data_IF_662554196812
#
_entry.id   IF_662554196812
#
_cell.length_a   1.000
_cell.length_b   1.000
_cell.length_c   1.000
_cell.angle_alpha   90.00
_cell.angle_beta   90.00
_cell.angle_gamma   90.00
#
_symmetry.space_group_name_H-M   'P 1'
#
loop_
_entity.id
_entity.type
_entity.pdbx_description
1 polymer ?
#
# COMPACT_ATOMS: atom_id res chain seq x y z
N UNK A 1 -27.85 4.95 10.39
CA UNK A 1 -26.53 5.63 10.63
C UNK A 1 -26.61 6.86 11.53
N UNK A 2 -26.10 7.33 12.47
CA UNK A 2 -26.70 8.70 13.80
C UNK A 2 -26.42 9.54 12.37
N UNK A 3 -25.97 10.15 11.42
CA UNK A 3 -26.21 10.58 10.64
C UNK A 3 -27.57 10.88 9.78
N UNK A 4 -28.49 10.10 9.96
CA UNK A 4 -29.75 9.67 8.77
C UNK A 4 -30.78 10.12 10.26
N UNK A 5 -30.29 10.11 11.49
CA UNK A 5 -31.42 9.99 12.87
C UNK A 5 -31.80 11.06 13.42
N UNK A 6 -30.73 12.72 13.17
CA UNK A 6 -30.68 12.83 14.14
C UNK A 6 -31.15 14.37 13.36
N UNK A 7 -32.12 15.56 13.61
CA UNK A 7 -32.38 17.08 13.21
C UNK A 7 -32.13 17.94 13.92
N UNK A 8 -30.96 17.75 13.64
CA UNK A 8 -30.13 19.40 14.18
C UNK A 8 -29.71 20.32 12.87
N UNK A 9 -29.62 21.35 12.95
CA UNK A 9 -29.12 22.45 12.14
C UNK A 9 -27.50 22.52 11.58
N UNK A 10 -27.00 21.44 12.84
CA UNK A 10 -25.00 21.28 12.60
C UNK A 10 -25.04 19.78 11.98
N UNK A 11 -26.38 18.84 11.69
CA UNK A 11 -26.32 17.49 11.36
C UNK A 11 -26.46 17.98 9.93
N UNK A 12 -27.47 19.13 9.51
CA UNK A 12 -27.52 19.38 8.54
C UNK A 12 -26.28 19.64 7.59
N UNK A 13 -25.68 20.52 8.00
CA UNK A 13 -24.62 21.70 7.71
C UNK A 13 -23.17 20.04 7.25
N UNK A 14 -23.41 19.49 8.46
CA UNK A 14 -22.27 18.38 8.37
C UNK A 14 -22.19 17.51 7.08
N UNK A 15 -23.71 17.35 6.87
CA UNK A 15 -23.94 16.17 5.80
C UNK A 15 -24.11 16.67 4.46
N UNK A 16 -23.80 18.18 4.00
CA UNK A 16 -24.05 18.95 3.02
C UNK A 16 -22.61 19.06 3.13
N UNK A 17 -21.97 19.11 3.67
CA UNK A 17 -20.04 19.31 3.66
C UNK A 17 -19.95 17.95 3.22
N UNK A 18 -20.15 16.49 3.74
CA UNK A 18 -19.85 15.36 3.72
C UNK A 18 -20.13 15.25 2.08
N UNK A 19 -21.42 15.50 1.56
CA UNK A 19 -22.25 15.24 0.20
C UNK A 19 -20.90 16.31 -0.53
N UNK A 20 -21.15 17.09 0.01
CA UNK A 20 -19.87 18.32 -1.02
C UNK A 20 -18.34 17.12 -1.44
N UNK A 21 -17.80 17.24 -0.30
CA UNK A 21 -16.76 16.27 -0.14
C UNK A 21 -16.81 14.86 -1.37
N UNK A 22 -17.51 14.08 -1.02
CA UNK A 22 -18.00 12.63 -1.83
C UNK A 22 -18.01 13.07 -3.15
N UNK A 23 -18.65 14.06 -3.34
CA UNK A 23 -19.26 14.32 -4.94
C UNK A 23 -17.44 15.11 -5.75
N UNK A 24 -16.44 15.82 -4.74
CA UNK A 24 -15.77 15.98 -5.53
C UNK A 24 -14.33 14.70 -5.59
N UNK A 25 -14.86 14.02 -4.26
CA UNK A 25 -13.97 13.05 -4.66
C UNK A 25 -14.16 12.08 -5.86
N UNK A 26 -15.38 11.60 -6.03
CA UNK A 26 -16.51 10.67 -7.29
C UNK A 26 -15.73 11.66 -8.17
N UNK A 27 -15.88 12.90 -8.61
CA UNK A 27 -15.62 13.86 -10.24
C UNK A 27 -14.18 13.47 -10.43
N UNK A 28 -13.31 12.70 -8.94
CA UNK A 28 -12.25 13.06 -9.70
C UNK A 28 -11.34 11.25 -9.35
N UNK A 29 -12.20 10.21 -9.23
CA UNK A 29 -12.15 8.77 -10.07
C UNK A 29 -12.05 8.63 -11.36
N UNK A 30 -10.91 8.05 -11.80
CA UNK A 30 -11.02 7.47 -13.04
C UNK A 30 -12.30 6.07 -13.23
N UNK A 31 -12.49 5.74 -14.28
CA UNK A 31 -14.02 4.89 -14.65
C UNK A 31 -13.47 3.62 -13.55
N UNK A 32 -12.20 3.26 -13.87
CA UNK A 32 -11.16 1.87 -12.73
C UNK A 32 -10.21 2.24 -12.40
N UNK A 33 -9.39 1.37 -12.10
CA UNK A 33 -8.31 1.58 -11.61
C UNK A 33 -7.06 1.59 -12.60
N UNK A 34 -7.04 0.60 -13.45
CA UNK A 34 -5.98 0.37 -14.45
C UNK A 34 -6.37 1.84 -15.26
N UNK A 35 -7.34 2.60 -15.62
CA UNK A 35 -7.50 3.91 -16.46
C UNK A 35 -6.45 4.75 -15.16
N UNK A 36 -6.54 4.94 -13.87
CA UNK A 36 -5.72 5.92 -13.20
C UNK A 36 -3.87 6.04 -13.58
N UNK A 37 -3.88 4.15 -13.70
CA UNK A 37 -2.45 4.18 -14.04
C UNK A 37 -1.93 4.75 -15.36
N UNK A 38 -2.75 4.33 -16.26
CA UNK A 38 -2.39 5.03 -17.72
C UNK A 38 -2.56 6.05 -17.70
N UNK A 39 -3.21 7.55 -17.30
CA UNK A 39 -3.48 8.43 -17.25
C UNK A 39 -2.32 8.94 -15.68
N UNK A 40 -2.01 8.24 -15.22
CA UNK A 40 -0.96 8.96 -14.17
C UNK A 40 -1.57 9.53 -13.02
N UNK A 41 -2.45 8.82 -12.74
CA UNK A 41 -3.30 9.62 -11.46
C UNK A 41 -3.37 8.27 -10.34
N UNK A 42 -3.04 7.22 -10.30
CA UNK A 42 -2.86 6.18 -9.92
C UNK A 42 -2.05 6.66 -8.00
N UNK A 43 -2.96 6.17 -7.38
CA UNK A 43 -2.60 6.72 -5.63
C UNK A 43 -2.87 4.87 -4.82
N UNK A 44 -2.00 3.99 -4.55
CA UNK A 44 -2.22 3.28 -3.25
C UNK A 44 -1.85 3.73 -2.55
N UNK A 45 -2.54 3.18 -1.08
CA UNK A 45 -2.74 3.11 0.31
C UNK A 45 -2.01 2.38 0.91
N UNK A 46 -0.59 2.32 1.53
CA UNK A 46 0.12 0.81 2.16
C UNK A 46 -0.41 0.88 3.88
N UNK A 47 -1.53 -0.18 3.66
CA UNK A 47 -1.54 -0.43 5.22
C UNK A 47 -0.29 -0.92 6.11
N UNK A 48 0.35 -1.56 5.56
CA UNK A 48 1.79 -2.59 5.86
C UNK A 48 1.90 -3.91 5.71
N UNK A 49 2.74 -4.33 5.15
CA UNK A 49 2.80 -5.50 5.11
C UNK A 49 2.88 -6.87 6.09
N UNK A 50 3.35 -6.40 7.08
CA UNK A 50 3.20 -6.59 8.30
C UNK A 50 2.48 -6.11 9.64
N UNK A 51 1.51 -5.44 9.83
CA UNK A 51 0.20 -5.04 9.98
C UNK A 51 -1.09 -5.66 10.35
N UNK A 52 -1.23 -5.79 11.25
CA UNK A 52 -2.62 -6.90 11.53
C UNK A 52 -3.31 -6.51 12.63
N UNK A 53 -3.67 -4.97 12.99
CA UNK A 53 -4.14 -4.38 13.54
C UNK A 53 -5.82 -3.69 12.85
N UNK A 54 -6.63 -5.32 12.99
CA UNK A 54 -8.01 -5.13 11.76
C UNK A 54 -8.75 -4.42 12.54
N UNK A 55 -9.05 -3.45 13.15
CA UNK A 55 -9.83 -2.68 13.42
C UNK A 55 -8.74 -0.76 12.61
N UNK A 56 -8.21 -0.75 12.97
CA UNK A 56 -7.09 0.19 12.32
C UNK A 56 -7.50 0.03 10.60
N UNK A 57 -6.79 -1.60 10.24
CA UNK A 57 -6.91 -1.24 8.87
C UNK A 57 -8.70 -1.39 8.43
N UNK A 58 -9.33 -1.76 9.13
CA UNK A 58 -10.70 -1.50 8.63
C UNK A 58 -11.31 0.09 8.87
N UNK A 59 -10.84 0.86 9.35
CA UNK A 59 -10.57 2.15 9.33
C UNK A 59 -10.28 3.14 7.87
N UNK A 60 -9.10 2.46 8.01
CA UNK A 60 -8.11 3.29 6.78
C UNK A 60 -8.47 2.83 5.46
N UNK A 61 -9.07 1.59 5.29
CA UNK A 61 -9.69 1.00 4.04
C UNK A 61 -11.46 2.20 3.76
N UNK A 62 -11.90 2.02 4.40
CA UNK A 62 -13.29 3.27 4.93
C UNK A 62 -12.70 4.30 4.52
N UNK A 63 -11.66 4.98 5.17
CA UNK A 63 -11.39 6.85 4.83
C UNK A 63 -10.85 6.79 3.50
N UNK A 64 -10.26 5.64 3.09
CA UNK A 64 -9.34 6.12 1.64
C UNK A 64 -10.26 5.45 0.51
N UNK A 65 -10.95 4.54 0.87
CA UNK A 65 -12.25 4.42 -0.62
C UNK A 65 -13.13 5.76 -0.56
N UNK A 66 -13.44 6.02 0.25
CA UNK A 66 -14.10 7.22 0.34
C UNK A 66 -13.10 8.56 -0.31
N UNK A 67 -12.22 8.69 -0.07
CA UNK A 67 -11.32 9.30 -0.51
C UNK A 67 -11.06 9.41 -2.04
N UNK A 68 -11.14 7.88 -2.74
CA UNK A 68 -11.08 8.18 -3.88
C UNK A 68 -9.66 7.20 -4.12
N UNK A 69 -9.20 6.21 -3.15
CA UNK A 69 -7.93 5.94 -3.70
C UNK A 69 -8.14 4.35 -4.71
N UNK A 70 -6.85 4.02 -5.16
CA UNK A 70 -7.18 2.90 -6.37
C UNK A 70 -7.04 1.87 -5.91
N UNK A 71 -6.04 1.54 -4.86
CA UNK A 71 -5.70 0.25 -4.36
C UNK A 71 -5.29 0.49 -2.64
N UNK A 72 -5.56 -0.73 -2.26
CA UNK A 72 -5.50 -1.10 -0.51
C UNK A 72 -4.30 -2.17 -0.65
N UNK A 73 -2.52 -1.70 -0.30
CA UNK A 73 -1.62 -2.86 -0.02
C UNK A 73 -1.89 -3.13 1.77
N UNK A 74 -1.47 -4.39 2.19
CA UNK A 74 -2.32 -4.92 3.09
C UNK A 74 -1.35 -6.15 3.40
N UNK A 75 -1.04 -6.87 4.65
CA UNK A 75 -0.60 -7.83 5.36
C UNK A 75 -1.57 -9.31 4.71
N UNK A 76 -0.56 -10.33 3.95
CA UNK A 76 -1.44 -11.59 3.40
C UNK A 76 -2.00 -12.02 4.04
N UNK A 77 -2.32 -11.63 5.66
CA UNK A 77 -3.58 -12.71 6.52
C UNK A 77 -4.99 -12.55 6.19
N UNK A 78 -5.76 -13.62 6.41
CA UNK A 78 -7.15 -13.49 5.98
C UNK A 78 -7.69 -13.03 6.97
N UNK A 79 -7.67 -12.38 7.96
CA UNK A 79 -8.35 -11.59 8.83
C UNK A 79 -7.82 -10.45 8.87
N UNK A 80 -6.77 -9.84 8.07
CA UNK A 80 -6.46 -8.70 7.41
C UNK A 80 -7.09 -7.92 6.48
N UNK A 81 -7.14 -8.79 5.00
CA UNK A 81 -7.75 -9.09 3.94
C UNK A 81 -9.72 -9.00 4.33
N UNK A 82 -10.08 -9.55 5.52
CA UNK A 82 -11.72 -9.54 5.66
C UNK A 82 -11.68 -8.16 6.05
N UNK A 83 -11.16 -7.55 7.13
CA UNK A 83 -11.35 -6.48 7.57
C UNK A 83 -10.78 -5.31 6.64
N UNK A 84 -10.43 -5.30 5.75
CA UNK A 84 -10.35 -4.39 4.59
C UNK A 84 -11.48 -4.42 3.43
N UNK A 85 -12.17 -5.69 3.27
CA UNK A 85 -13.26 -5.87 2.63
C UNK A 85 -13.97 -5.13 3.24
N UNK A 86 -14.50 -5.36 4.82
CA UNK A 86 -15.39 -4.61 5.69
C UNK A 86 -15.37 -3.18 5.66
N UNK A 87 -14.16 -2.76 5.58
CA UNK A 87 -13.80 -1.14 5.52
C UNK A 87 -14.59 -0.69 4.41
N UNK A 88 -14.10 -1.32 3.54
CA UNK A 88 -14.21 -1.13 1.76
C UNK A 88 -15.95 -1.13 1.15
N UNK A 89 -16.77 -2.35 1.40
CA UNK A 89 -18.10 -2.28 1.68
C UNK A 89 -18.49 -1.16 2.86
N UNK A 90 -18.21 -1.00 4.11
CA UNK A 90 -18.64 0.24 4.63
C UNK A 90 -18.87 1.31 4.12
N UNK A 91 -17.73 1.69 3.17
CA UNK A 91 -17.54 3.24 2.59
C UNK A 91 -18.81 3.05 1.35
N UNK A 92 -18.49 2.09 1.17
CA UNK A 92 -19.53 1.57 -0.55
C UNK A 92 -21.04 2.39 -0.36
N UNK A 93 -21.09 1.32 0.93
CA UNK A 93 -22.74 1.46 1.29
C UNK A 93 -23.19 2.99 1.98
N UNK A 94 -21.76 4.11 2.77
CA UNK A 94 -21.98 5.11 3.14
C UNK A 94 -22.03 5.90 1.84
N UNK A 95 -21.74 5.90 0.84
CA UNK A 95 -21.01 6.13 -0.06
C UNK A 95 -22.63 6.81 -1.09
N UNK A 96 -23.30 5.69 -1.01
CA UNK A 96 -24.73 5.19 -1.68
C UNK A 96 -25.89 6.10 -1.07
N UNK A 97 -25.32 5.76 0.51
CA UNK A 97 -26.69 6.56 1.27
C UNK A 97 -26.96 7.84 1.19
N UNK A 98 -24.95 8.83 0.91
CA UNK A 98 -25.17 10.28 1.28
C UNK A 98 -25.29 10.90 0.09
N UNK A 99 -24.91 10.23 -1.26
CA UNK A 99 -24.65 10.63 -2.50
C UNK A 99 -26.51 10.24 -3.90
N UNK A 100 -27.18 9.42 -3.01
CA UNK A 100 -27.93 8.62 -3.80
C UNK A 100 -27.58 7.46 -4.77
N UNK A 101 -26.27 7.45 -4.67
CA UNK A 101 -25.54 6.64 -6.31
C UNK A 101 -24.26 5.61 -5.53
N UNK A 102 -24.60 4.85 -6.07
CA UNK A 102 -22.64 3.74 -5.52
C UNK A 102 -21.60 4.81 -6.25
N UNK A 103 -20.55 4.57 -5.03
CA UNK A 103 -18.89 5.04 -5.96
C UNK A 103 -18.78 4.13 -7.49
N UNK A 104 -18.55 5.39 -8.15
CA UNK A 104 -17.70 4.17 -9.77
C UNK A 104 -17.09 2.99 -9.61
N UNK A 105 -15.94 2.64 -8.76
CA UNK A 105 -15.27 1.82 -8.55
C UNK A 105 -15.27 1.40 -6.93
N UNK A 106 -14.69 -0.03 -6.41
CA UNK A 106 -14.06 -0.48 -5.54
C UNK A 106 -12.22 -0.28 -5.64
N UNK A 107 -11.22 0.23 -4.28
CA UNK A 107 -10.59 0.35 -4.74
C UNK A 107 -9.83 -1.53 -5.01
N UNK A 108 -8.54 -1.75 -5.60
CA UNK A 108 -8.10 -3.07 -6.08
C UNK A 108 -7.69 -3.29 -4.56
N UNK A 109 -7.59 -4.61 -3.85
CA UNK A 109 -7.25 -5.14 -2.90
C UNK A 109 -5.78 -6.01 -3.31
N UNK A 110 -4.87 -5.21 -2.85
CA UNK A 110 -3.58 -5.65 -2.96
C UNK A 110 -2.93 -6.46 -1.67
N UNK A 111 -2.13 -7.50 -1.49
CA UNK A 111 -1.29 -8.00 -0.48
C UNK A 111 -0.02 -8.51 -0.84
N UNK A 112 1.04 -8.09 -0.01
CA UNK A 112 2.35 -7.90 -0.03
C UNK A 112 2.84 -9.13 0.29
N UNK A 113 4.21 -9.87 -0.56
CA UNK A 113 4.56 -11.38 0.14
C UNK A 113 6.21 -10.68 -0.53
N UNK A 114 7.07 -11.18 0.40
CA UNK A 114 8.45 -11.32 -0.05
C UNK A 114 9.22 -12.66 -0.73
N UNK A 115 10.25 -12.67 -1.68
CA UNK A 115 11.07 -13.61 -1.99
C UNK A 115 12.24 -13.81 -1.23
N UNK A 116 12.89 -13.48 -0.47
CA UNK A 116 13.58 -13.32 0.11
C UNK A 116 13.46 -12.93 1.78
N UNK A 117 14.54 -12.73 3.06
CA UNK A 117 14.06 -12.03 4.39
C UNK A 117 14.34 -9.88 3.39
N UNK A 118 13.07 -9.53 4.37
CA UNK A 118 12.56 -8.53 3.54
C UNK A 118 12.28 -7.32 4.99
N UNK A 119 12.93 -6.12 4.86
CA UNK A 119 13.16 -5.41 6.13
C UNK A 119 11.21 -4.80 6.81
N UNK A 120 10.55 -5.02 5.24
CA UNK A 120 9.02 -4.76 5.72
C UNK A 120 8.32 -6.21 6.24
N UNK A 121 8.97 -6.71 6.24
CA UNK A 121 8.62 -8.40 6.53
C UNK A 121 8.97 -8.65 8.06
N UNK A 122 9.23 -8.19 9.16
CA UNK A 122 9.33 -7.95 10.19
C UNK A 122 8.82 -7.16 11.26
N UNK A 123 8.82 -8.10 12.63
CA UNK A 123 8.48 -7.18 13.78
C UNK A 123 9.70 -6.91 14.91
N UNK A 124 9.62 -6.22 15.78
CA UNK A 124 10.03 -6.07 17.13
C UNK A 124 9.93 -7.19 18.23
N UNK A 125 10.84 -7.43 18.45
CA UNK A 125 10.72 -8.99 19.37
C UNK A 125 11.73 -8.60 20.36
N UNK A 126 11.16 -8.13 21.94
CA UNK A 126 12.05 -8.65 23.01
C UNK A 126 11.50 -8.98 24.34
N UNK A 127 12.57 -9.84 25.39
CA UNK A 127 12.42 -9.82 26.71
C UNK A 127 12.22 -8.47 27.51
N UNK A 128 11.17 -7.98 28.25
CA UNK A 128 11.08 -6.66 28.88
C UNK A 128 11.54 -7.02 30.29
N UNK A 129 12.14 -7.84 30.99
CA UNK A 129 12.71 -8.22 31.64
C UNK A 129 14.11 -8.13 31.95
N UNK A 130 14.78 -8.26 30.95
CA UNK A 130 15.92 -8.04 30.78
C UNK A 130 16.29 -6.18 30.48
N UNK A 131 15.24 -5.33 30.34
CA UNK A 131 15.06 -3.81 30.86
C UNK A 131 15.18 -3.56 32.31
N UNK A 132 16.30 -2.82 32.85
CA UNK A 132 17.02 -2.23 34.31
C UNK A 132 16.09 -1.49 34.35
N UNK A 133 15.57 -1.40 35.50
CA UNK A 133 14.56 -0.10 36.49
C UNK A 133 14.60 1.28 36.08
N UNK A 134 16.16 1.33 35.38
CA UNK A 134 16.25 2.87 35.42
C UNK A 134 16.18 2.99 34.09
N UNK A 135 16.16 2.53 33.13
CA UNK A 135 15.91 2.47 31.37
C UNK A 135 15.00 3.92 31.29
N UNK A 136 15.47 4.48 30.30
CA UNK A 136 14.59 6.01 29.93
C UNK A 136 13.37 5.31 28.76
N UNK A 137 13.54 3.94 28.31
CA UNK A 137 12.67 3.24 27.41
C UNK A 137 11.99 4.06 26.33
N UNK A 138 12.61 5.09 25.60
CA UNK A 138 12.72 5.80 24.31
C UNK A 138 11.90 4.77 23.58
N UNK A 139 12.04 3.39 23.21
CA UNK A 139 11.14 2.61 22.77
C UNK A 139 9.94 2.82 22.52
N UNK A 140 9.17 3.21 23.70
CA UNK A 140 7.62 3.58 24.20
C UNK A 140 7.28 4.35 23.32
N UNK A 141 7.54 5.67 23.86
CA UNK A 141 7.24 7.16 22.98
C UNK A 141 7.34 6.76 21.67
N UNK A 142 8.42 6.28 21.23
CA UNK A 142 8.98 6.43 19.64
C UNK A 142 8.04 5.10 18.58
N UNK A 143 6.93 4.46 19.25
CA UNK A 143 6.53 3.43 18.60
C UNK A 143 5.06 4.26 18.01
N UNK A 144 4.84 4.27 16.83
CA UNK A 144 3.83 5.06 16.27
C UNK A 144 2.15 4.32 16.57
N UNK A 145 2.53 3.13 16.73
CA UNK A 145 1.67 2.14 17.01
C UNK A 145 1.17 1.61 18.48
N UNK A 146 2.37 2.29 19.45
CA UNK A 146 1.98 1.88 20.62
C UNK A 146 1.93 0.33 20.70
N UNK A 147 2.24 -0.50 20.28
CA UNK A 147 2.68 -1.98 20.20
C UNK A 147 3.63 -2.32 21.20
N UNK A 148 4.09 -1.19 21.89
CA UNK A 148 5.42 -1.26 22.81
C UNK A 148 4.44 -0.33 24.09
N UNK A 149 3.54 -0.49 25.20
CA UNK A 149 3.29 0.01 25.99
C UNK A 149 4.03 0.30 27.16
N UNK A 150 3.47 1.66 27.78
CA UNK A 150 4.51 2.67 29.27
C UNK A 150 4.86 0.96 30.41
N UNK A 151 5.79 0.77 30.90
CA UNK A 151 5.85 -0.37 31.53
C UNK A 151 4.87 -0.40 33.02
N UNK A 152 4.18 0.84 33.26
CA UNK A 152 3.19 1.02 34.74
C UNK A 152 1.91 0.21 34.19
N UNK A 153 1.36 0.78 32.55
CA UNK A 153 0.31 0.09 31.93
C UNK A 153 -0.11 -1.47 31.87
N UNK A 154 1.07 -2.21 31.69
CA UNK A 154 1.03 -3.77 31.71
C UNK A 154 0.54 -3.79 32.88
N UNK A 155 -1.25 -4.26 32.62
CA UNK A 155 -1.85 -4.68 33.49
C UNK A 155 -1.62 -5.90 33.86
N UNK A 156 -1.08 -7.03 35.11
CA UNK A 156 -0.43 -7.96 35.17
C UNK A 156 0.38 -8.87 34.73
N UNK A 157 1.62 -8.93 34.44
CA UNK A 157 2.09 -9.89 33.12
C UNK A 157 1.51 -11.41 33.53
N UNK A 158 0.46 -11.81 32.28
CA UNK A 158 0.54 -13.46 32.35
C UNK A 158 1.79 -14.07 32.48
N UNK A 159 2.52 -14.32 33.48
CA UNK A 159 3.36 -15.39 33.22
C UNK A 159 3.67 -16.26 31.88
N UNK A 160 4.29 -16.08 30.69
CA UNK A 160 4.97 -16.82 30.22
C UNK A 160 5.49 -17.96 31.11
N UNK A 161 5.05 -19.28 31.04
CA UNK A 161 5.57 -20.54 31.78
C UNK A 161 7.23 -20.50 32.33
N UNK A 162 8.11 -19.45 31.32
CA UNK A 162 9.36 -18.92 31.73
C UNK A 162 9.91 -18.10 32.15
N UNK A 163 9.05 -17.04 32.80
CA UNK A 163 9.01 -16.07 33.39
C UNK A 163 9.59 -14.42 32.65
N UNK A 164 9.50 -15.42 31.29
CA UNK A 164 9.70 -13.67 30.57
C UNK A 164 8.37 -12.59 30.59
N UNK A 165 8.83 -11.56 30.02
CA UNK A 165 7.72 -11.01 29.83
C UNK A 165 7.47 -9.85 28.25
N UNK A 166 6.73 -10.27 27.46
CA UNK A 166 6.66 -9.77 25.91
C UNK A 166 7.07 -8.24 26.67
N UNK A 167 8.24 -7.63 25.35
CA UNK A 167 8.09 -6.26 25.61
C UNK A 167 7.19 -5.76 24.09
N UNK A 168 6.95 -6.26 23.69
CA UNK A 168 6.15 -6.03 22.59
C UNK A 168 4.65 -6.63 22.91
N UNK A 169 3.51 -6.00 23.72
CA UNK A 169 2.40 -6.02 24.15
C UNK A 169 1.38 -6.65 22.91
N UNK A 170 1.53 -5.64 22.12
CA UNK A 170 0.93 -5.68 20.95
C UNK A 170 1.43 -6.50 19.85
N UNK A 171 1.72 -7.42 19.46
CA UNK A 171 2.21 -7.69 17.85
C UNK A 171 2.23 -7.53 16.91
N UNK A 172 0.45 -7.68 16.99
CA UNK A 172 -0.30 -7.31 15.34
C UNK A 172 -0.30 -6.08 14.90
N UNK A 173 0.00 -5.01 16.07
CA UNK A 173 0.36 -3.31 15.81
C UNK A 173 1.31 -2.88 15.53
N UNK A 174 2.58 -4.24 15.54
CA UNK A 174 4.17 -4.01 15.02
C UNK A 174 3.77 -3.95 13.69
N UNK A 175 4.69 -3.20 13.18
CA UNK A 175 4.52 -3.44 11.83
C UNK A 175 5.92 -3.00 11.45
N UNK A 176 6.96 -3.19 12.33
CA UNK A 176 7.88 -3.91 11.71
C UNK A 176 8.66 -2.17 11.29
N UNK A 177 8.36 -1.08 11.64
CA UNK A 177 9.37 0.24 11.34
C UNK A 177 10.83 0.56 12.31
N UNK A 178 11.05 -0.46 12.90
CA UNK A 178 12.80 -0.22 13.23
C UNK A 178 12.77 0.57 14.02
N UNK A 179 12.01 1.76 14.39
CA UNK A 179 12.38 2.66 15.35
C UNK A 179 12.56 2.33 16.81
N UNK A 180 11.97 1.76 17.37
CA UNK A 180 12.61 1.06 18.66
C UNK A 180 13.82 0.43 19.02
N UNK A 181 14.18 -0.12 17.59
CA UNK A 181 15.42 -0.68 17.64
C UNK A 181 16.61 0.23 17.30
N UNK A 182 16.30 1.26 16.96
CA UNK A 182 17.20 2.21 16.69
C UNK A 182 17.84 2.89 17.98
N UNK A 183 16.84 3.53 18.49
CA UNK A 183 16.54 3.78 19.94
C UNK A 183 16.78 3.24 20.82
N UNK A 184 17.18 1.78 21.62
CA UNK A 184 17.38 1.29 22.38
C UNK A 184 18.76 1.64 23.06
N UNK A 185 18.93 2.26 24.22
CA UNK A 185 20.36 2.17 24.61
C UNK A 185 21.08 0.97 25.05
N UNK A 186 20.56 -0.11 24.71
CA UNK A 186 20.85 -1.22 25.63
C UNK A 186 20.87 -2.62 24.11
N UNK A 187 20.15 -2.08 22.57
CA UNK A 187 20.21 -3.11 22.17
C UNK A 187 19.64 -3.90 22.09
N UNK A 188 18.72 -4.01 23.19
CA UNK A 188 17.90 -5.51 23.43
C UNK A 188 16.76 -5.72 22.51
N UNK A 189 16.50 -4.70 22.07
CA UNK A 189 15.43 -4.81 20.47
C UNK A 189 15.65 -5.52 19.38
N UNK A 190 15.22 -6.63 19.36
CA UNK A 190 15.13 -7.47 17.87
C UNK A 190 14.31 -7.08 16.67
N UNK A 191 14.76 -7.46 15.44
CA UNK A 191 13.84 -7.51 14.78
C UNK A 191 13.63 -8.65 14.18
N UNK A 192 12.71 -9.30 14.06
CA UNK A 192 12.25 -10.94 13.40
C UNK A 192 11.74 -11.09 12.77
N UNK A 193 12.17 -11.30 11.44
CA UNK A 193 11.34 -12.13 10.06
C UNK A 193 10.12 -12.25 10.47
N UNK A 194 9.09 -11.69 9.42
CA UNK A 194 7.71 -12.40 9.41
C UNK A 194 7.86 -12.68 8.23
N UNK A 195 7.17 -13.74 8.02
CA UNK A 195 7.13 -14.42 6.46
C UNK A 195 5.97 -15.00 6.33
N UNK A 196 5.05 -14.42 5.41
CA UNK A 196 4.14 -15.67 5.23
C UNK A 196 4.75 -16.49 3.48
N UNK A 197 3.77 -17.66 4.15
CA UNK A 197 4.37 -18.53 2.61
C UNK A 197 3.84 -18.04 1.49
N UNK A 198 3.98 -17.63 0.48
CA UNK A 198 3.39 -17.79 -1.19
C UNK A 198 2.83 -18.46 -1.57
N UNK A 199 2.64 -19.67 -1.24
CA UNK A 199 1.71 -20.80 -1.69
C UNK A 199 0.48 -20.35 -0.81
N UNK A 200 0.57 -20.79 0.15
CA UNK A 200 -0.66 -20.11 1.61
C UNK A 200 -1.26 -19.31 1.05
N UNK A 201 -0.81 -17.92 0.91
CA UNK A 201 -1.16 -16.59 0.48
C UNK A 201 -1.89 -16.84 -0.77
N UNK A 202 -1.32 -17.39 -1.81
CA UNK A 202 -2.12 -17.46 -3.04
C UNK A 202 -3.31 -18.72 -3.13
N UNK A 203 -2.94 -19.41 -2.41
CA UNK A 203 -4.58 -20.33 -2.09
C UNK A 203 -5.45 -19.88 -1.15
N UNK A 204 -5.35 -19.16 -0.07
CA UNK A 204 -6.53 -18.50 0.91
C UNK A 204 -6.73 -17.52 0.35
N UNK A 205 -6.08 -17.10 -0.41
CA UNK A 205 -6.56 -15.44 -0.71
C UNK A 205 -7.06 -15.18 -2.53
N UNK A 206 -6.60 -16.15 -2.85
CA UNK A 206 -7.48 -16.75 -4.55
C UNK A 206 -9.23 -16.38 -4.08
N UNK A 207 -8.92 -15.31 -5.61
CA UNK A 207 -10.42 -14.28 -6.05
C UNK A 207 -10.84 -13.67 -5.02
N UNK A 208 -9.97 -13.12 -3.74
CA UNK A 208 -10.13 -12.18 -2.51
C UNK A 208 -9.55 -10.63 -2.47
N UNK A 209 -8.19 -10.95 -3.53
CA UNK A 209 -7.27 -10.06 -3.79
C UNK A 209 -7.46 -10.04 -5.21
N UNK A 210 -7.20 -8.37 -5.76
CA UNK A 210 -7.11 -8.29 -7.09
C UNK A 210 -5.73 -8.01 -7.72
N UNK A 211 -4.60 -7.97 -6.70
CA UNK A 211 -3.17 -7.59 -6.75
C UNK A 211 -2.02 -8.24 -5.90
N UNK A 212 -0.78 -8.44 -6.48
CA UNK A 212 -0.24 -8.69 -5.79
C UNK A 212 1.11 -7.91 -5.06
N UNK A 213 2.06 -7.76 -4.33
CA UNK A 213 3.09 -7.48 -4.14
C UNK A 213 4.45 -8.46 -4.10
N UNK A 214 5.55 -8.29 -4.53
CA UNK A 214 6.52 -8.85 -4.50
C UNK A 214 7.49 -7.78 -4.28
N UNK A 215 8.10 -8.21 -2.53
CA UNK A 215 9.50 -7.48 -2.43
C UNK A 215 10.71 -8.34 -2.82
N UNK A 216 12.20 -7.95 -3.34
CA UNK A 216 12.63 -8.53 -3.99
C UNK A 216 13.92 -7.86 -3.96
N UNK A 217 14.67 -8.22 -3.49
CA UNK A 217 16.62 -7.78 -3.15
C UNK A 217 17.04 -8.68 -3.89
N UNK A 218 18.29 -7.79 -4.28
CA UNK A 218 19.66 -8.24 -4.90
C UNK A 218 20.13 -9.73 -4.42
N UNK A 219 19.46 -10.77 -4.98
CA UNK A 219 19.79 -12.05 -4.44
C UNK A 219 21.79 -12.57 -4.66
N UNK A 220 22.17 -13.12 -3.19
CA UNK A 220 23.19 -13.38 -3.66
C UNK A 220 23.37 -15.06 -3.76
N UNK A 221 22.93 -15.12 -4.68
CA UNK A 221 22.51 -17.03 -5.58
C UNK A 221 24.00 -17.56 -5.62
N UNK A 222 24.57 -18.41 -4.55
CA UNK A 222 25.31 -19.25 -4.88
C UNK A 222 25.20 -20.70 -5.23
N UNK A 223 23.93 -21.03 -5.63
CA UNK A 223 23.53 -21.70 -5.78
C UNK A 223 22.46 -22.35 -7.07
N UNK A 224 22.78 -21.53 -8.20
CA UNK A 224 22.41 -21.09 -9.05
C UNK A 224 20.99 -20.97 -9.42
N UNK A 225 19.89 -20.95 -8.28
CA UNK A 225 18.33 -20.78 -8.22
C UNK A 225 17.92 -19.35 -8.24
N UNK A 226 17.47 -18.95 -8.68
CA UNK A 226 16.41 -17.37 -8.77
C UNK A 226 15.60 -17.20 -8.05
N UNK A 227 15.19 -16.91 -6.64
CA UNK A 227 13.91 -16.82 -5.64
C UNK A 227 13.11 -16.03 -6.03
N UNK A 228 13.37 -15.17 -6.87
CA UNK A 228 12.92 -14.74 -7.75
C UNK A 228 11.81 -15.27 -8.76
N UNK A 229 12.47 -15.84 -9.60
CA UNK A 229 12.16 -16.40 -10.46
C UNK A 229 11.04 -17.46 -10.19
N UNK A 230 11.46 -18.49 -8.80
CA UNK A 230 10.76 -19.54 -8.73
C UNK A 230 9.53 -18.96 -8.06
N UNK A 231 9.36 -18.00 -7.69
CA UNK A 231 8.14 -17.17 -6.86
C UNK A 231 7.10 -17.05 -7.85
N UNK A 232 7.88 -15.78 -9.10
CA UNK A 232 7.08 -15.82 -10.57
C UNK A 232 6.37 -16.70 -10.80
N UNK A 233 6.94 -18.03 -11.22
CA UNK A 233 6.35 -19.13 -11.61
C UNK A 233 5.15 -19.96 -10.84
N UNK A 234 5.32 -19.45 -9.45
CA UNK A 234 4.38 -20.30 -8.69
C UNK A 234 2.93 -19.20 -8.81
N UNK A 235 3.49 -17.87 -8.32
CA UNK A 235 2.55 -17.05 -8.97
C UNK A 235 1.62 -17.46 -10.36
N UNK A 236 2.32 -17.35 -11.53
CA UNK A 236 2.56 -17.48 -12.79
C UNK A 236 0.46 -18.66 -12.55
N UNK A 237 0.93 -19.64 -11.85
CA UNK A 237 0.19 -20.83 -11.97
C UNK A 237 -1.28 -20.67 -11.37
N UNK A 238 -0.69 -19.52 -10.31
CA UNK A 238 -2.07 -19.15 -9.13
C UNK A 238 -3.05 -17.91 -9.63
N UNK A 239 -2.38 -17.37 -10.50
CA UNK A 239 -2.71 -15.90 -11.07
C UNK A 239 -3.78 -15.69 -11.80
N UNK A 240 -4.99 -16.53 -12.12
CA UNK A 240 -5.73 -16.72 -12.46
C UNK A 240 -6.83 -15.79 -11.95
N UNK A 241 -7.06 -14.49 -12.14
CA UNK A 241 -7.76 -13.45 -11.63
C UNK A 241 -7.26 -12.07 -11.02
N UNK A 242 -6.06 -12.09 -11.20
CA UNK A 242 -4.73 -10.93 -10.91
C UNK A 242 -5.05 -9.94 -11.79
N UNK A 243 -5.27 -8.92 -11.41
CA UNK A 243 -5.20 -7.51 -12.24
C UNK A 243 -3.62 -6.67 -12.27
N UNK A 244 -3.37 -6.75 -11.15
CA UNK A 244 -1.76 -6.37 -11.09
C UNK A 244 -0.53 -7.33 -10.61
N UNK A 245 0.40 -7.25 -10.88
CA UNK A 245 1.65 -7.77 -10.17
C UNK A 245 2.64 -6.17 -10.12
N UNK A 246 2.49 -5.65 -8.36
CA UNK A 246 3.67 -5.10 -8.23
C UNK A 246 5.36 -5.72 -7.42
N UNK A 247 6.21 -4.81 -7.93
CA UNK A 247 7.40 -5.29 -7.94
C UNK A 247 8.15 -4.15 -7.15
N UNK A 248 8.66 -4.31 -5.50
CA UNK A 248 9.05 -3.37 -5.09
C UNK A 248 10.68 -4.14 -4.51
N UNK A 249 11.00 -3.40 -4.99
CA UNK A 249 12.76 -3.04 -5.11
C UNK A 249 13.74 -1.70 -4.45
N UNK A 250 15.01 -2.29 -3.49
CA UNK A 250 15.68 -1.19 -3.08
C UNK A 250 16.78 0.05 -4.13
N UNK A 251 16.60 1.05 -3.55
CA UNK A 251 17.77 1.29 -4.56
C UNK A 251 19.27 0.89 -4.39
N UNK A 252 19.68 1.27 -4.89
CA UNK A 252 21.20 0.35 -5.37
C UNK A 252 22.03 0.88 -5.93
N UNK A 253 22.14 2.29 -6.07
CA UNK A 253 22.65 3.39 -7.15
C UNK A 253 22.20 3.16 -8.17
N UNK A 254 23.11 4.12 -8.99
CA UNK A 254 22.67 3.91 -10.72
C UNK A 254 22.86 2.81 -11.67
N UNK A 255 24.19 2.37 -11.24
CA UNK A 255 24.38 1.08 -12.33
C UNK A 255 23.84 0.06 -11.90
N UNK A 256 23.97 -0.18 -10.63
CA UNK A 256 23.06 -1.48 -9.81
C UNK A 256 21.53 -1.74 -10.24
N UNK A 257 20.70 -0.34 -9.92
CA UNK A 257 19.40 -0.04 -10.05
C UNK A 257 19.25 -0.40 -11.60
N UNK A 258 19.76 -0.17 -12.62
CA UNK A 258 19.92 -0.22 -14.10
C UNK A 258 19.99 -2.20 -14.23
N UNK A 259 20.85 -2.62 -13.50
CA UNK A 259 21.26 -3.91 -14.08
C UNK A 259 20.33 -5.02 -13.16
N UNK A 260 19.71 -4.45 -11.87
CA UNK A 260 18.92 -4.92 -11.30
C UNK A 260 17.27 -5.05 -11.89
N UNK A 261 16.93 -3.58 -12.81
CA UNK A 261 15.68 -3.89 -13.27
C UNK A 261 15.64 -4.80 -14.58
N UNK A 262 17.12 -4.90 -15.57
CA UNK A 262 17.23 -5.62 -16.53
C UNK A 262 16.79 -7.17 -16.43
N UNK A 263 17.93 -7.54 -15.03
CA UNK A 263 17.44 -8.92 -14.57
C UNK A 263 15.80 -9.24 -13.98
N UNK A 264 15.57 -8.46 -13.41
CA UNK A 264 14.36 -8.66 -13.00
C UNK A 264 13.30 -8.87 -13.87
N UNK A 265 13.25 -7.90 -14.92
CA UNK A 265 12.44 -7.69 -16.30
C UNK A 265 12.59 -9.40 -17.30
N UNK A 266 13.68 -9.64 -17.23
CA UNK A 266 13.89 -10.55 -18.13
C UNK A 266 13.35 -11.66 -16.93
N UNK A 267 13.13 -12.29 -16.23
CA UNK A 267 12.38 -12.71 -15.21
C UNK A 267 11.14 -12.88 -15.37
N UNK A 268 10.62 -11.67 -15.44
CA UNK A 268 8.73 -11.63 -15.79
C UNK A 268 8.63 -11.46 -17.19
N UNK A 269 9.57 -10.99 -18.06
CA UNK A 269 8.96 -12.06 -19.93
C UNK A 269 8.87 -13.12 -19.34
N UNK A 270 9.69 -13.68 -19.27
CA UNK A 270 9.68 -15.20 -18.98
C UNK A 270 7.89 -15.75 -18.32
N UNK A 271 7.79 -15.32 -17.18
CA UNK A 271 7.17 -15.87 -15.98
C UNK A 271 5.18 -15.30 -16.80
N UNK A 272 5.31 -14.08 -17.69
CA UNK A 272 3.80 -13.40 -17.60
C UNK A 272 4.15 -12.76 -18.69
N UNK A 273 5.28 -12.94 -20.11
CA UNK A 273 5.05 -12.45 -21.35
C UNK A 273 4.55 -12.82 -22.51
N UNK A 274 4.65 -12.88 -23.67
CA UNK A 274 3.36 -13.15 -25.00
C UNK A 274 3.91 -15.01 -25.42
N UNK A 275 4.36 -15.38 -24.48
CA UNK A 275 4.93 -17.36 -24.76
C UNK A 275 4.14 -17.79 -23.47
N UNK A 276 3.89 -17.21 -22.66
CA UNK A 276 3.24 -17.48 -21.35
C UNK A 276 1.88 -18.93 -21.26
N UNK A 277 1.89 -19.88 -22.04
CA UNK A 277 1.28 -20.97 -22.14
C UNK A 277 0.59 -21.41 -21.01
N UNK A 278 -0.37 -20.64 -20.29
CA UNK A 278 -1.40 -20.97 -19.59
C UNK A 278 -2.37 -21.90 -19.72
N UNK A 279 -2.35 -22.96 -19.08
CA UNK A 279 -3.37 -24.21 -19.29
C UNK A 279 -4.80 -23.28 -19.46
N UNK A 280 -5.64 -23.01 -20.45
CA UNK A 280 -6.66 -22.42 -20.87
C UNK A 280 -7.36 -24.08 -19.40
N UNK A 281 -8.11 -23.52 -18.77
CA UNK A 281 -9.29 -23.93 -17.76
C UNK A 281 -9.83 -24.77 -18.48
N UNK A 282 -9.75 -26.27 -18.53
CA UNK A 282 -10.65 -27.03 -19.50
C UNK A 282 -11.54 -27.36 -18.82
N UNK A 283 -12.62 -27.09 -19.80
CA UNK A 283 -14.26 -27.77 -19.78
C UNK A 283 -14.88 -27.25 -18.77
N UNK A 284 -15.84 -25.73 -19.27
CA UNK A 284 -17.35 -26.20 -19.97
C UNK A 284 -17.42 -25.79 -20.99
N UNK A 285 -17.93 -26.42 -21.91
CA UNK A 285 -18.00 -26.66 -23.09
C UNK A 285 -19.09 -24.90 -23.91
N UNK A 286 -18.67 -23.55 -23.94
CA UNK A 286 -19.82 -23.41 -25.09
C UNK A 286 -19.61 -21.76 -24.97
N UNK A 287 -18.61 -20.95 -24.28
CA UNK A 287 -17.89 -19.55 -24.70
C UNK A 287 -16.67 -19.55 -25.18
N UNK A 288 -16.67 -18.90 -26.19
CA UNK A 288 -15.33 -18.21 -26.76
C UNK A 288 -14.36 -17.97 -25.38
N UNK A 289 -13.66 -19.04 -25.11
CA UNK A 289 -12.97 -18.58 -23.93
C UNK A 289 -10.96 -18.19 -24.24
N UNK A 290 -11.49 -16.60 -24.21
CA UNK A 290 -10.25 -16.09 -24.65
C UNK A 290 -9.45 -15.89 -23.09
N UNK A 291 -7.75 -16.20 -22.89
CA UNK A 291 -7.48 -16.43 -22.28
C UNK A 291 -7.17 -15.49 -21.31
N UNK A 292 -7.12 -15.52 -19.99
CA UNK A 292 -7.72 -14.74 -19.02
C UNK A 292 -6.15 -13.35 -19.04
N UNK A 293 -7.12 -12.18 -18.87
CA UNK A 293 -6.01 -11.33 -18.87
C UNK A 293 -4.81 -10.94 -18.26
N UNK A 294 -3.32 -10.42 -18.99
CA UNK A 294 -2.41 -10.37 -17.73
C UNK A 294 -2.31 -9.49 -16.90
N UNK A 295 -1.66 -10.03 -15.32
CA UNK A 295 -1.82 -8.43 -14.69
C UNK A 295 -0.84 -7.63 -15.83
N UNK A 296 -1.11 -6.62 -15.21
CA UNK A 296 -0.28 -5.45 -15.20
C UNK A 296 0.53 -5.39 -14.28
N UNK A 297 2.29 -4.61 -14.61
CA UNK A 297 2.86 -4.96 -14.01
C UNK A 297 3.70 -3.31 -13.05
N UNK A 298 3.41 -2.84 -11.82
CA UNK A 298 3.73 -1.93 -11.19
C UNK A 298 5.20 -2.07 -10.85
N UNK A 299 5.86 -1.25 -11.35
CA UNK A 299 7.57 -1.41 -10.68
C UNK A 299 6.93 -0.62 -9.56
N UNK A 300 7.64 -0.82 -8.25
CA UNK A 300 7.57 0.03 -6.94
C UNK A 300 8.97 0.32 -6.77
N UNK A 301 9.31 1.50 -6.55
CA UNK A 301 10.42 2.24 -5.76
C UNK A 301 10.29 1.92 -4.38
N UNK A 302 11.14 1.42 -4.18
CA UNK A 302 11.00 1.63 -2.54
C UNK A 302 12.29 1.38 -1.75
N UNK A 303 12.80 2.54 -1.95
CA UNK A 303 14.54 3.29 -1.48
C UNK A 303 14.31 3.68 -0.24
N UNK A 304 13.31 3.62 0.86
CA UNK A 304 13.40 4.06 2.56
C UNK A 304 12.71 3.10 2.96
N UNK A 305 13.44 2.65 4.32
CA UNK A 305 12.79 1.45 4.70
C UNK A 305 11.68 2.79 5.61
N UNK A 306 10.31 1.81 6.02
CA UNK A 306 9.18 2.32 7.38
C UNK A 306 9.58 2.67 8.56
N UNK A 307 11.03 3.89 8.37
CA UNK A 307 11.27 4.56 9.62
C UNK A 307 10.53 6.28 9.81
N UNK A 308 9.22 5.91 9.31
CA UNK A 308 8.74 7.07 9.96
C UNK A 308 9.02 8.30 9.86
N UNK A 309 10.31 8.75 9.31
CA UNK A 309 10.69 10.34 8.97
C UNK A 309 9.42 10.25 7.53
N UNK A 310 8.88 11.58 7.62
CA UNK A 310 7.87 11.55 6.40
C UNK A 310 8.08 12.67 5.96
N UNK A 311 9.17 13.77 5.98
CA UNK A 311 9.66 15.18 6.44
C UNK A 311 10.15 15.47 4.64
N UNK A 312 10.24 16.53 4.55
CA UNK A 312 10.70 16.60 2.42
C UNK A 312 12.29 16.26 2.44
N UNK A 313 13.05 15.68 3.19
CA UNK A 313 14.15 14.72 2.76
C UNK A 313 13.57 13.59 2.02
N UNK A 314 12.60 12.99 2.82
CA UNK A 314 12.50 11.73 2.02
C UNK A 314 11.46 11.93 0.71
N UNK A 315 10.76 12.83 0.31
CA UNK A 315 10.44 13.22 -1.29
C UNK A 315 11.76 13.29 -1.86
N UNK A 316 12.79 14.19 -1.29
CA UNK A 316 13.74 14.01 -2.85
C UNK A 316 14.52 12.77 -2.95
N UNK A 317 14.53 12.14 -1.70
CA UNK A 317 14.79 10.84 -1.94
C UNK A 317 14.34 9.83 -2.96
N UNK A 318 12.95 9.48 -2.97
CA UNK A 318 12.32 9.16 -3.34
C UNK A 318 11.86 9.92 -5.10
N UNK A 319 12.03 10.63 -5.39
CA UNK A 319 12.07 11.27 -6.78
C UNK A 319 13.59 11.40 -7.11
N UNK A 320 14.51 11.07 -6.58
CA UNK A 320 15.73 11.27 -7.12
C UNK A 320 15.73 9.50 -7.21
N UNK A 321 15.25 8.38 -7.00
CA UNK A 321 15.26 7.10 -7.60
C UNK A 321 14.21 6.88 -7.92
N UNK A 322 13.13 8.29 -8.79
CA UNK A 322 12.25 7.26 -10.02
C UNK A 322 12.77 8.21 -10.63
N UNK A 323 13.87 9.38 -10.92
CA UNK A 323 14.55 9.90 -12.21
C UNK A 323 15.73 9.08 -12.26
N UNK A 324 16.62 8.50 -11.17
CA UNK A 324 17.22 7.00 -11.91
C UNK A 324 16.94 6.33 -12.53
N UNK A 325 15.77 5.28 -11.96
CA UNK A 325 14.94 4.65 -12.86
C UNK A 325 14.66 5.05 -14.15
N UNK A 326 13.95 6.08 -14.12
CA UNK A 326 13.55 6.36 -15.63
C UNK A 326 14.29 6.66 -16.42
N UNK A 327 15.91 6.83 -16.01
CA UNK A 327 16.97 7.79 -17.12
C UNK A 327 18.03 6.34 -17.31
N UNK A 328 17.46 5.01 -16.48
CA UNK A 328 18.35 3.60 -16.90
C UNK A 328 17.58 3.34 -18.19
N UNK A 329 16.55 3.68 -18.45
CA UNK A 329 15.59 3.05 -19.57
C UNK A 329 15.59 1.57 -19.25
N UNK A 330 15.76 0.74 -18.63
CA UNK A 330 15.92 -0.75 -17.65
C UNK A 330 14.38 -1.35 -17.92
N UNK A 331 13.30 -0.49 -17.97
CA UNK A 331 12.06 -0.94 -18.12
C UNK A 331 11.71 -1.17 -19.09
N UNK A 332 10.42 -2.09 -18.85
CA UNK A 332 10.22 -2.96 -20.49
C UNK A 332 9.42 -2.20 -21.88
N UNK A 333 9.27 -0.70 -21.33
CA UNK A 333 8.65 0.46 -22.54
C UNK A 333 9.70 0.60 -23.33
N UNK A 334 10.96 0.07 -22.95
CA UNK A 334 12.34 -0.01 -23.80
C UNK A 334 12.37 -1.26 -24.84
N UNK A 335 11.47 -2.33 -24.48
CA UNK A 335 11.88 -3.65 -25.11
C UNK A 335 10.90 -3.64 -25.84
N UNK A 336 10.79 -4.31 -27.31
CA UNK A 336 9.57 -4.51 -28.17
C UNK A 336 8.94 -5.98 -28.18
N UNK A 337 9.46 -6.67 -26.68
CA UNK A 337 9.02 -7.68 -26.14
C UNK A 337 7.61 -8.11 -25.41
N UNK A 338 7.43 -6.75 -24.86
CA UNK A 338 5.72 -6.64 -23.90
C UNK A 338 5.32 -5.25 -24.55
N UNK A 339 3.32 -5.35 -24.39
CA UNK A 339 2.56 -3.93 -25.10
C UNK A 339 3.06 -3.01 -23.66
N UNK A 340 3.62 -1.09 -24.15
CA UNK A 340 3.37 -0.54 -23.68
C UNK A 340 2.52 -0.08 -22.20
N UNK A 341 1.35 -0.38 -22.74
CA UNK A 341 0.16 -0.54 -21.75
C UNK A 341 0.02 -1.31 -20.31
N UNK A 342 0.83 -2.04 -20.44
CA UNK A 342 1.14 -3.25 -19.25
C UNK A 342 1.92 -3.08 -18.19
N UNK A 343 2.92 -1.76 -18.31
CA UNK A 343 3.82 -1.75 -17.38
C UNK A 343 4.06 -0.30 -16.89
N UNK A 344 3.85 -0.07 -15.62
CA UNK A 344 4.08 1.23 -15.08
C UNK A 344 4.97 0.96 -13.76
N UNK A 345 5.59 2.84 -13.44
CA UNK A 345 6.03 2.97 -12.28
C UNK A 345 5.28 4.37 -11.30
N UNK A 346 5.62 2.88 -10.31
CA UNK A 346 4.81 3.98 -8.52
C UNK A 346 6.17 4.46 -7.75
N UNK A 347 5.73 5.46 -7.35
CA UNK A 347 7.03 5.88 -6.32
C UNK A 347 6.27 5.22 -4.63
N UNK A 348 7.17 4.18 -4.15
CA UNK A 348 6.56 4.32 -2.66
C UNK A 348 7.71 4.56 -1.75
N UNK A 349 7.64 4.33 -0.14
CA UNK A 349 8.84 4.56 0.38
C UNK A 349 8.91 6.22 0.56
N UNK A 350 9.06 6.87 1.50
CA UNK A 350 9.08 8.62 1.85
C UNK A 350 8.35 8.75 1.16
N UNK A 351 7.41 8.77 0.02
CA UNK A 351 6.35 9.58 -0.05
C UNK A 351 5.57 10.45 1.10
N UNK A 352 5.13 11.97 0.66
CA UNK A 352 4.16 12.52 1.57
C UNK A 352 3.35 13.55 0.96
N UNK A 353 2.71 14.54 1.86
CA UNK A 353 2.05 15.92 0.67
C UNK A 353 2.96 16.42 -0.31
N UNK A 354 3.99 16.19 0.27
CA UNK A 354 4.64 16.92 -0.98
C UNK A 354 5.10 16.77 -2.00
N UNK A 355 5.23 15.02 -2.03
CA UNK A 355 5.36 14.44 -3.44
C UNK A 355 4.74 14.68 -4.60
N UNK A 356 3.56 15.02 -4.80
CA UNK A 356 3.40 15.16 -5.84
C UNK A 356 3.66 16.78 -6.50
N UNK A 357 3.58 17.64 -5.68
CA UNK A 357 4.40 19.02 -6.15
C UNK A 357 5.69 18.86 -6.61
N UNK A 358 6.11 18.31 -5.80
CA UNK A 358 7.62 17.98 -6.29
C UNK A 358 8.03 17.10 -7.53
N UNK A 359 6.97 16.08 -7.91
CA UNK A 359 7.42 15.31 -8.86
C UNK A 359 6.61 16.36 -10.04
N UNK A 360 5.80 17.66 -9.90
CA UNK A 360 5.16 18.28 -11.12
C UNK A 360 6.38 19.31 -11.35
N UNK A 361 7.42 19.63 -10.34
CA UNK A 361 8.34 21.18 -10.41
C UNK A 361 9.60 19.97 -11.51
N UNK A 362 9.56 18.89 -11.11
CA UNK A 362 11.03 18.32 -11.80
C UNK A 362 10.29 17.29 -13.23
N UNK A 363 9.14 18.09 -13.80
CA UNK A 363 8.22 17.64 -14.78
C UNK A 363 8.05 15.67 -15.52
N UNK A 364 8.21 15.04 -14.15
CA UNK A 364 7.90 13.75 -13.82
C UNK A 364 6.45 13.70 -14.01
N UNK A 365 5.62 14.00 -14.04
CA UNK A 365 4.42 13.48 -13.42
C UNK A 365 3.33 13.51 -15.58
N UNK A 366 2.44 12.96 -15.45
CA UNK A 366 1.76 12.95 -16.82
C UNK A 366 1.62 14.21 -17.33
N UNK A 367 1.59 14.68 -18.43
CA UNK A 367 0.51 15.93 -18.84
C UNK A 367 -0.83 16.43 -18.76
N UNK A 368 -1.11 17.45 -18.49
CA UNK A 368 -2.58 17.66 -18.62
C UNK A 368 -2.92 16.94 -19.84
N UNK A 369 -2.52 17.03 -21.04
CA UNK A 369 -3.48 16.93 -21.84
C UNK A 369 -4.05 15.39 -22.16
N UNK A 370 -2.50 14.49 -21.66
CA UNK A 370 -3.17 12.92 -22.06
C UNK A 370 -4.29 12.52 -20.50
N UNK A 371 -4.15 13.59 -19.24
CA UNK A 371 -5.62 13.40 -18.50
C UNK A 371 -6.87 13.50 -18.99
N UNK A 372 -6.87 14.56 -19.69
CA UNK A 372 -7.83 15.36 -20.50
C UNK A 372 -8.40 14.48 -21.60
N UNK A 373 -7.67 13.23 -21.97
CA UNK A 373 -7.82 12.79 -23.48
C UNK A 373 -7.93 13.68 -24.73
N UNK A 374 -7.10 14.61 -24.43
CA UNK A 374 -6.43 15.38 -25.99
C UNK A 374 -5.56 15.18 -26.46
N UNK A 375 -4.67 14.40 -26.02
CA UNK A 375 -3.50 14.14 -26.56
C UNK A 375 -3.47 13.40 -27.95
N UNK A 376 -2.37 13.89 -28.78
CA UNK A 376 -2.13 13.43 -29.91
C UNK A 376 -1.19 11.87 -29.85
N UNK A 377 -1.06 11.24 -30.87
CA UNK A 377 -0.84 9.67 -30.37
C UNK A 377 0.92 10.02 -30.72
N UNK A 378 1.25 11.29 -30.41
CA UNK A 378 3.13 11.26 -30.43
C UNK A 378 3.66 11.57 -28.83
N UNK A 379 2.27 12.46 -28.16
CA UNK A 379 2.20 12.89 -26.63
C UNK A 379 2.16 11.21 -25.77
N UNK A 380 1.48 10.56 -26.27
CA UNK A 380 0.81 9.25 -25.43
C UNK A 380 2.16 8.41 -25.59
N UNK A 381 2.94 8.61 -26.45
CA UNK A 381 4.01 7.81 -26.82
C UNK A 381 5.41 8.09 -25.96
N UNK A 382 5.52 8.83 -24.93
CA UNK A 382 6.48 8.85 -23.94
C UNK A 382 6.28 9.05 -22.34
N UNK A 383 5.09 8.05 -22.15
CA UNK A 383 4.77 7.27 -20.74
C UNK A 383 6.25 7.27 -20.19
N UNK A 384 6.88 6.63 -20.99
CA UNK A 384 8.36 5.65 -20.31
C UNK A 384 9.35 7.11 -19.58
N UNK A 385 8.62 8.38 -19.18
CA UNK A 385 9.47 9.27 -18.67
C UNK A 385 8.42 10.03 -17.22
N UNK A 386 7.68 8.97 -16.92
CA UNK A 386 6.86 9.51 -16.10
C UNK A 386 7.00 8.70 -14.92
N UNK A 387 6.42 9.10 -13.69
CA UNK A 387 5.51 8.29 -12.89
C UNK A 387 4.06 8.05 -13.23
N UNK A 388 3.59 7.23 -12.94
CA UNK A 388 2.17 6.70 -13.11
C UNK A 388 1.83 6.85 -11.87
N UNK A 389 1.97 6.75 -10.66
CA UNK A 389 1.07 6.45 -9.12
C UNK A 389 2.57 6.76 -8.10
N UNK A 390 1.51 7.05 -7.03
CA UNK A 390 2.19 6.96 -5.40
C UNK A 390 1.48 6.22 -4.52
N UNK A 391 2.37 5.91 -3.69
CA UNK A 391 2.16 4.86 -2.96
C UNK A 391 1.95 5.48 -1.53
N UNK A 392 1.12 5.83 -1.07
CA UNK A 392 1.83 6.42 0.70
C UNK A 392 1.52 5.30 2.01
N UNK A 393 2.18 5.21 2.88
CA UNK A 393 2.04 3.63 4.01
C UNK A 393 2.40 4.93 5.34
N UNK A 394 3.33 5.17 5.89
CA UNK A 394 3.56 5.71 7.35
C UNK A 394 2.90 7.09 6.91
N UNK A 395 2.82 8.20 6.27
CA UNK A 395 1.97 9.23 6.03
C UNK A 395 0.74 9.41 6.34
N UNK A 396 0.24 8.19 5.52
CA UNK A 396 -1.41 8.35 5.23
C UNK A 396 -1.70 7.74 6.29
N UNK A 397 -1.22 7.04 7.00
CA UNK A 397 -2.00 6.02 7.81
C UNK A 397 -1.52 7.21 9.31
N UNK A 398 -0.73 8.03 9.67
CA UNK A 398 -0.59 9.43 10.74
C UNK A 398 -1.47 10.63 10.50
N UNK A 399 -1.81 11.04 9.27
CA UNK A 399 -2.89 11.95 9.09
C UNK A 399 -4.63 11.17 9.84
N UNK A 400 -4.81 9.81 9.24
CA UNK A 400 -5.90 9.64 10.05
C UNK A 400 -6.07 9.24 11.20
N UNK A 401 -4.77 8.85 11.74
CA UNK A 401 -4.48 8.35 13.54
C UNK A 401 -4.41 9.66 14.16
N UNK A 402 -3.96 10.52 13.69
CA UNK A 402 -3.87 12.03 14.24
C UNK A 402 -5.00 12.62 14.57
N UNK A 403 -6.29 12.68 13.57
CA UNK A 403 -7.55 12.90 14.11
C UNK A 403 -8.37 12.10 14.60
N UNK A 404 -8.28 10.71 14.15
CA UNK A 404 -9.42 10.10 15.08
C UNK A 404 -8.67 10.37 16.80
N UNK A 405 -7.26 10.22 16.91
CA UNK A 405 -7.13 10.75 18.15
C UNK A 405 -7.45 11.91 19.00
N UNK A 406 -7.05 13.28 17.96
CA UNK A 406 -7.77 14.18 18.47
C UNK A 406 -9.74 14.28 18.95
N UNK A 407 -10.21 13.24 18.23
CA UNK A 407 -11.59 13.44 18.46
C UNK A 407 -11.71 12.63 19.63
N UNK A 408 -10.59 11.84 19.82
CA UNK A 408 -11.12 10.62 21.05
C UNK A 408 -11.71 9.28 20.48
N UNK A 409 -11.49 9.04 18.99
CA UNK A 409 -12.08 7.84 18.19
C UNK A 409 -10.35 6.72 18.94
N UNK A 410 -11.31 5.77 19.65
CA UNK A 410 -10.71 4.58 20.16
C UNK A 410 -10.01 3.98 18.85
N UNK A 411 -8.99 2.92 19.61
CA UNK A 411 -8.46 1.73 18.39
C UNK A 411 -9.53 1.24 17.95
N UNK A 412 -10.67 0.81 18.82
CA UNK A 412 -11.68 -0.11 17.68
C UNK A 412 -12.68 0.64 17.54
N UNK A 413 -12.24 2.33 17.49
CA UNK A 413 -13.74 3.02 16.94
C UNK A 413 -14.16 2.39 15.41
N UNK A 414 -15.92 2.68 15.34
CA UNK A 414 -16.02 2.29 13.83
C UNK A 414 -16.43 3.65 13.32
N UNK A 415 -15.85 3.99 12.16
CA UNK A 415 -15.44 5.26 11.34
C UNK A 415 -17.53 5.62 10.87
N UNK A 416 -17.87 4.18 10.64
CA UNK A 416 -19.55 4.78 10.17
C UNK A 416 -20.49 4.84 11.56
N UNK A 417 -20.14 5.03 12.97
CA UNK A 417 -20.80 5.10 14.18
C UNK A 417 -20.49 6.64 14.57
N UNK A 418 -18.94 7.16 14.18
CA UNK A 418 -18.16 8.46 14.66
C UNK A 418 -19.29 9.49 14.48
N UNK A 419 -19.31 10.46 15.03
CA UNK A 419 -19.72 11.80 15.18
C UNK A 419 -19.32 12.35 13.61
N UNK A 420 -20.79 13.13 13.13
CA UNK A 420 -20.83 13.56 11.27
C UNK A 420 -19.34 14.58 11.57
N UNK A 421 -18.56 15.34 12.06
CA UNK A 421 -18.00 16.12 12.50
C UNK A 421 -16.35 15.65 12.34
N UNK A 422 -16.49 14.17 13.39
CA UNK A 422 -15.51 13.68 13.72
C UNK A 422 -15.31 13.04 12.08
N UNK A 423 -16.37 12.35 11.57
CA UNK A 423 -16.03 11.33 10.25
C UNK A 423 -15.18 12.64 9.39
N UNK A 424 -15.85 14.13 8.89
CA UNK A 424 -15.97 14.52 8.12
C UNK A 424 -14.61 15.44 8.04
N UNK A 425 -13.86 15.23 9.24
CA UNK A 425 -12.53 15.89 9.85
C UNK A 425 -11.98 14.51 9.42
N UNK A 426 -12.09 13.34 9.33
CA UNK A 426 -11.09 11.60 9.25
C UNK A 426 -11.36 11.94 7.83
N UNK A 427 -12.42 12.54 6.96
CA UNK A 427 -12.25 12.35 5.32
C UNK A 427 -11.59 13.14 4.67
N UNK A 428 -11.56 14.63 4.70
CA UNK A 428 -10.82 15.78 4.82
C UNK A 428 -9.07 15.33 4.96
N UNK A 429 -9.04 14.97 5.97
CA UNK A 429 -7.66 14.15 6.23
C UNK A 429 -6.98 13.45 4.89
N UNK A 430 -8.15 12.03 5.05
CA UNK A 430 -7.73 11.33 4.01
C UNK A 430 -7.54 11.44 2.07
N UNK A 431 -8.49 12.61 1.89
CA UNK A 431 -8.99 13.21 0.97
C UNK A 431 -7.30 13.98 0.24
N UNK A 432 -7.05 15.14 1.50
CA UNK A 432 -6.04 15.79 1.41
C UNK A 432 -4.91 14.98 0.96
N UNK A 433 -4.51 13.54 0.78
CA UNK A 433 -3.75 12.76 0.80
C UNK A 433 -3.97 12.34 -0.82
N UNK A 434 -4.72 11.99 -0.97
CA UNK A 434 -5.24 11.67 -2.49
C UNK A 434 -5.34 12.81 -3.69
N UNK A 435 -5.89 13.65 -3.43
CA UNK A 435 -6.38 14.54 -4.16
C UNK A 435 -5.20 15.06 -4.67
N UNK A 436 -3.96 15.63 -4.35
CA UNK A 436 -3.08 16.34 -5.21
C UNK A 436 -2.61 15.41 -6.54
N UNK A 437 -3.04 14.05 -6.36
CA UNK A 437 -2.27 13.39 -7.39
C UNK A 437 -3.81 13.57 -8.37
N UNK A 438 -5.09 13.31 -7.88
CA UNK A 438 -6.24 12.76 -8.27
C UNK A 438 -6.65 14.14 -9.23
N UNK A 439 -6.36 15.50 -8.91
CA UNK A 439 -6.76 16.57 -9.70
C UNK A 439 -6.33 16.82 -10.39
N UNK A 440 -5.00 16.22 -11.33
CA UNK A 440 -4.27 17.14 -12.27
C UNK A 440 -4.60 16.77 -13.59
#
# INVERSE_FOLDING_TARGET
MPLLCASTQQNSRDLTDLRSLLTEAVELMSDDPKSALSEGRWVKLICGASYQDLPRVKALCFAYTLAGVDCIDMSASQAVVTAAEEGVGAAMLLAEQVLGKALPRRPWLMVSINDQQDLHFRKAAFDATRCPHDCPRPCESICPTQAIPPLDKLETPLPSARGRQEGVASPERCYGCGRCVSVCPLGLIEAVPYQVEAADVLTSLAGRIDALEIHTNVSASSTGRDPFEDLCRRIRRQASGLRAVSVSFPFMGTAGTAAFLKSRNAVFGRCFGQDDERPSTGVLAGIEDSPPPRPLHIWQTDGRPMSGDIGRGTTLSAVKFAQVVLQSQALPWASSLVSEDEHFLQLAGGTNAYTAEKLADEGLLSPASVVRGQSDATQEKDRSAWVHGLAFGGFARMEVDRIMSQWGLGPEASLMEAPPDALLAVLRAAFGVVRPIKKR
#
